data_IF_732290678506
#
_entry.id   IF_732290678506
#
_cell.length_a   1.000
_cell.length_b   1.000
_cell.length_c   1.000
_cell.angle_alpha   90.00
_cell.angle_beta   90.00
_cell.angle_gamma   90.00
#
_symmetry.space_group_name_H-M   'P 1'
#
loop_
_entity.id
_entity.type
_entity.pdbx_description
1 polymer ?
#
# COMPACT_ATOMS: atom_id res chain seq x y z
N UNK A 1 -57.65 10.45 -8.14
CA UNK A 1 -56.51 9.76 -9.13
C UNK A 1 -55.39 10.95 -9.80
N UNK A 2 -55.55 11.78 -10.84
CA UNK A 2 -54.78 13.03 -11.30
C UNK A 2 -53.89 13.22 -10.34
N UNK A 3 -54.07 13.57 -9.62
CA UNK A 3 -52.97 14.18 -8.51
C UNK A 3 -51.98 12.55 -7.76
N UNK A 4 -52.52 11.50 -7.67
CA UNK A 4 -51.32 10.53 -7.66
C UNK A 4 -50.98 10.52 -8.70
N UNK A 5 -50.82 10.41 -9.57
CA UNK A 5 -50.54 10.53 -10.66
C UNK A 5 -49.61 11.21 -10.85
N UNK A 6 -49.34 13.30 -10.77
CA UNK A 6 -48.74 13.77 -10.93
C UNK A 6 -47.53 13.37 -9.52
N UNK A 7 -48.06 13.22 -8.24
CA UNK A 7 -47.22 13.26 -7.35
C UNK A 7 -45.96 11.82 -7.47
N UNK A 8 -46.37 10.96 -8.26
CA UNK A 8 -45.67 9.75 -8.43
C UNK A 8 -44.62 9.96 -9.64
N UNK A 9 -45.17 11.04 -11.05
CA UNK A 9 -44.21 11.88 -11.52
C UNK A 9 -43.27 12.27 -11.27
N UNK A 10 -43.82 13.22 -10.28
CA UNK A 10 -42.81 14.42 -9.76
C UNK A 10 -41.86 13.93 -8.98
N UNK A 11 -41.98 12.58 -7.77
CA UNK A 11 -40.87 11.71 -7.36
C UNK A 11 -39.77 10.65 -8.16
N UNK A 12 -40.28 10.40 -9.58
CA UNK A 12 -39.54 9.40 -10.49
C UNK A 12 -38.88 11.12 -10.68
N UNK A 13 -38.60 12.11 -11.28
CA UNK A 13 -38.28 13.35 -11.88
C UNK A 13 -36.86 13.85 -10.77
N UNK A 14 -37.53 13.96 -9.68
CA UNK A 14 -36.67 13.61 -8.89
C UNK A 14 -35.29 12.74 -8.02
N UNK A 15 -35.98 11.84 -8.39
CA UNK A 15 -35.30 10.33 -8.50
C UNK A 15 -34.06 10.47 -9.42
N UNK A 16 -34.86 10.78 -10.43
CA UNK A 16 -33.48 11.10 -11.82
C UNK A 16 -32.73 12.15 -11.72
N UNK A 17 -33.55 13.13 -11.10
CA UNK A 17 -32.38 14.40 -10.93
C UNK A 17 -31.27 14.58 -9.65
N UNK A 18 -31.45 13.56 -8.47
CA UNK A 18 -30.96 12.82 -7.49
C UNK A 18 -29.60 12.06 -8.10
N UNK A 19 -30.10 11.00 -9.24
CA UNK A 19 -29.09 9.74 -9.73
C UNK A 19 -28.31 10.71 -10.79
N UNK A 20 -28.55 11.79 -11.13
CA UNK A 20 -27.71 12.26 -12.56
C UNK A 20 -26.81 13.24 -12.05
N UNK A 21 -26.96 13.97 -10.55
CA UNK A 21 -26.58 14.76 -9.82
C UNK A 21 -25.02 13.77 -8.88
N UNK A 22 -25.30 12.77 -8.32
CA UNK A 22 -24.61 11.55 -7.92
C UNK A 22 -23.95 11.30 -9.06
N UNK A 23 -24.10 11.18 -10.39
CA UNK A 23 -23.33 10.43 -11.41
C UNK A 23 -22.14 11.57 -11.60
N UNK A 24 -22.76 12.73 -11.94
CA UNK A 24 -21.65 13.99 -12.07
C UNK A 24 -21.03 13.89 -11.03
N UNK A 25 -21.03 13.62 -9.69
CA UNK A 25 -20.59 13.46 -8.42
C UNK A 25 -19.37 12.78 -8.23
N UNK A 26 -19.44 11.98 -8.58
CA UNK A 26 -18.65 10.54 -8.61
C UNK A 26 -17.48 10.74 -9.99
N UNK A 27 -18.01 11.38 -11.27
CA UNK A 27 -17.42 11.81 -11.90
C UNK A 27 -16.22 12.81 -11.53
N UNK A 28 -16.42 13.83 -10.92
CA UNK A 28 -15.93 14.94 -10.84
C UNK A 28 -14.80 14.38 -10.05
N UNK A 29 -15.22 13.75 -8.99
CA UNK A 29 -14.35 12.94 -7.54
C UNK A 29 -13.23 11.98 -8.64
N UNK A 30 -13.96 11.64 -9.41
CA UNK A 30 -12.79 10.26 -10.01
C UNK A 30 -11.59 11.36 -11.09
N UNK A 31 -12.21 12.66 -11.77
CA UNK A 31 -11.22 13.58 -11.93
C UNK A 31 -10.07 13.72 -11.05
N UNK A 32 -10.52 14.66 -10.45
CA UNK A 32 -9.84 15.01 -9.36
C UNK A 32 -9.19 13.78 -8.55
N UNK A 33 -8.93 12.96 -8.54
CA UNK A 33 -8.40 11.13 -8.20
C UNK A 33 -7.34 11.32 -9.18
N UNK A 34 -7.89 11.23 -10.19
CA UNK A 34 -6.79 10.99 -11.65
C UNK A 34 -5.60 12.21 -11.37
N UNK A 35 -6.27 13.68 -11.37
CA UNK A 35 -5.14 14.74 -10.86
C UNK A 35 -4.18 14.61 -9.91
N UNK A 36 -4.70 14.17 -8.87
CA UNK A 36 -4.24 13.79 -7.75
C UNK A 36 -2.72 12.84 -7.67
N UNK A 37 -3.39 11.96 -8.60
CA UNK A 37 -2.62 10.81 -9.14
C UNK A 37 -1.10 11.10 -10.14
N UNK A 38 -1.48 11.90 -11.02
CA UNK A 38 -0.82 12.26 -11.71
C UNK A 38 0.18 13.67 -10.86
N UNK A 39 -0.49 14.87 -10.44
CA UNK A 39 0.89 15.39 -9.44
C UNK A 39 1.73 14.69 -7.96
N UNK A 40 1.19 13.71 -8.08
CA UNK A 40 2.18 12.38 -7.32
C UNK A 40 3.30 11.71 -8.12
N UNK A 41 2.62 11.35 -9.59
CA UNK A 41 3.90 10.72 -10.16
C UNK A 41 4.66 12.08 -10.84
N UNK A 42 4.60 13.17 -11.03
CA UNK A 42 5.52 13.94 -11.49
C UNK A 42 6.07 15.04 -10.09
N UNK A 43 5.75 14.48 -9.12
CA UNK A 43 6.66 14.87 -7.88
C UNK A 43 7.97 13.67 -7.69
N UNK A 44 7.40 12.33 -8.27
CA UNK A 44 8.49 11.34 -8.07
C UNK A 44 9.05 11.35 -8.87
N UNK A 45 8.75 11.76 -10.14
CA UNK A 45 9.72 11.89 -11.15
C UNK A 45 10.55 13.25 -11.30
N UNK A 46 10.42 14.10 -10.76
CA UNK A 46 11.27 15.19 -9.89
C UNK A 46 12.97 14.68 -9.22
N UNK A 47 11.86 13.84 -8.10
CA UNK A 47 12.91 13.21 -7.08
C UNK A 47 13.64 12.39 -8.15
N UNK A 48 12.99 11.50 -9.31
CA UNK A 48 13.97 10.32 -9.75
C UNK A 48 15.07 11.51 -10.40
N UNK A 49 15.14 12.43 -11.11
CA UNK A 49 16.03 12.99 -12.00
C UNK A 49 16.47 13.64 -11.07
N UNK A 50 16.15 14.28 -9.72
CA UNK A 50 17.36 14.56 -9.20
C UNK A 50 18.16 13.94 -8.57
N UNK A 51 17.58 12.49 -7.87
CA UNK A 51 18.22 11.61 -7.60
C UNK A 51 19.70 10.94 -8.75
N UNK A 52 19.04 11.06 -10.00
CA UNK A 52 19.86 10.95 -11.38
C UNK A 52 20.86 11.94 -11.19
N UNK A 53 20.99 12.93 -11.19
CA UNK A 53 21.58 14.10 -11.65
C UNK A 53 22.80 14.08 -9.91
N UNK A 54 22.03 14.08 -9.28
CA UNK A 54 23.43 13.82 -7.89
C UNK A 54 24.04 12.50 -7.67
N UNK A 55 23.30 11.02 -8.55
CA UNK A 55 24.77 9.88 -8.31
C UNK A 55 25.41 10.19 -9.58
N UNK A 56 24.98 10.94 -10.58
CA UNK A 56 26.11 10.53 -12.13
C UNK A 56 26.73 12.28 -11.72
N UNK A 57 26.61 13.26 -10.66
CA UNK A 57 27.51 13.51 -10.20
C UNK A 57 28.39 13.23 -9.42
N UNK A 58 27.96 12.32 -8.76
CA UNK A 58 29.08 11.38 -7.85
C UNK A 58 29.93 10.73 -8.29
N UNK A 59 29.54 9.75 -8.83
CA UNK A 59 30.21 9.12 -10.28
C UNK A 59 31.16 10.33 -10.76
N UNK A 60 31.00 10.95 -10.98
CA UNK A 60 32.00 11.52 -12.05
C UNK A 60 32.99 12.17 -10.86
N UNK A 61 32.62 12.47 -9.86
CA UNK A 61 33.98 12.95 -8.67
C UNK A 61 35.05 11.66 -8.87
N UNK A 62 33.65 10.29 -8.36
CA UNK A 62 35.05 9.07 -8.68
C UNK A 62 36.13 9.27 -9.69
N UNK A 63 35.27 9.39 -10.96
CA UNK A 63 36.35 9.05 -11.69
C UNK A 63 37.45 10.34 -12.29
N UNK A 64 37.15 11.21 -11.42
CA UNK A 64 38.59 12.30 -11.36
C UNK A 64 39.15 12.52 -10.17
N UNK A 65 39.02 11.60 -9.43
CA UNK A 65 39.38 11.08 -7.93
C UNK A 65 40.19 10.04 -8.09
N UNK A 66 39.85 9.35 -9.32
CA UNK A 66 41.00 8.01 -9.67
C UNK A 66 41.78 8.24 -10.12
N UNK A 67 41.99 8.73 -11.08
CA UNK A 67 43.22 9.48 -11.92
C UNK A 67 43.04 11.09 -12.31
N UNK A 68 43.26 11.35 -10.54
CA UNK A 68 43.34 12.61 -10.78
C UNK A 68 44.74 13.37 -11.25
N UNK A 69 44.49 14.38 -12.12
CA UNK A 69 46.09 15.36 -12.57
C UNK A 69 45.53 16.87 -12.34
N UNK A 70 46.39 17.89 -11.70
CA UNK A 70 46.59 18.84 -11.32
C UNK A 70 45.49 19.79 -11.99
N UNK A 71 45.31 19.45 -13.03
CA UNK A 71 44.30 20.41 -14.08
C UNK A 71 42.82 20.34 -14.12
N UNK A 72 42.74 18.95 -13.22
CA UNK A 72 41.32 18.93 -13.23
C UNK A 72 40.63 19.16 -11.78
N UNK A 73 41.79 20.00 -10.91
CA UNK A 73 41.40 20.30 -9.64
C UNK A 73 40.13 21.51 -9.51
N UNK A 74 40.14 22.31 -10.21
CA UNK A 74 39.01 23.29 -10.86
C UNK A 74 37.34 22.48 -11.05
N UNK A 75 37.60 21.58 -11.73
CA UNK A 75 36.56 20.51 -12.32
C UNK A 75 36.08 19.87 -10.57
N UNK A 76 36.83 19.13 -10.15
CA UNK A 76 36.44 18.63 -8.85
C UNK A 76 35.80 19.50 -7.98
N UNK A 77 36.71 20.72 -7.51
CA UNK A 77 36.33 21.24 -6.89
C UNK A 77 34.43 21.73 -7.52
N UNK A 78 34.01 22.25 -8.39
CA UNK A 78 33.44 22.66 -8.86
C UNK A 78 31.98 21.68 -8.98
N UNK A 79 32.53 20.06 -8.71
CA UNK A 79 31.26 18.76 -8.65
C UNK A 79 31.22 18.75 -7.23
N UNK A 80 32.70 18.86 -6.07
CA UNK A 80 31.99 18.99 -4.63
C UNK A 80 31.03 19.94 -4.28
N UNK A 81 30.86 21.22 -4.88
CA UNK A 81 29.90 22.10 -4.64
C UNK A 81 28.72 21.68 -5.10
N UNK A 82 28.88 21.12 -6.69
CA UNK A 82 27.42 20.36 -7.03
C UNK A 82 26.63 19.65 -6.17
N UNK A 83 27.46 18.53 -5.28
CA UNK A 83 27.39 17.64 -4.28
C UNK A 83 26.79 18.03 -3.28
N UNK A 84 27.57 19.05 -2.63
CA UNK A 84 26.83 19.63 -1.64
C UNK A 84 25.61 20.66 -1.71
N UNK A 85 25.27 21.01 -2.97
CA UNK A 85 24.39 21.35 -3.05
C UNK A 85 22.68 20.34 -3.23
N UNK A 86 23.30 19.44 -4.22
CA UNK A 86 22.55 18.00 -4.39
C UNK A 86 22.11 17.67 -3.15
N UNK A 87 23.06 17.61 -2.09
CA UNK A 87 22.51 16.91 -0.70
C UNK A 87 21.58 17.81 0.27
N UNK A 88 21.95 19.67 -0.16
CA UNK A 88 20.99 20.37 0.45
C UNK A 88 19.29 20.48 -0.10
N UNK A 89 19.73 20.37 -1.44
CA UNK A 89 18.39 20.12 -2.35
C UNK A 89 17.18 19.05 -1.59
N UNK A 90 18.06 17.84 -1.96
CA UNK A 90 17.50 16.56 -1.01
C UNK A 90 16.95 16.43 0.16
N UNK A 91 17.57 16.99 1.19
CA UNK A 91 17.55 17.90 2.34
C UNK A 91 16.03 18.31 2.54
N UNK A 92 15.94 19.11 1.72
CA UNK A 92 14.72 20.23 1.98
C UNK A 92 13.38 19.69 1.19
N UNK A 93 13.80 18.82 0.24
CA UNK A 93 12.75 18.20 -0.43
C UNK A 93 12.00 16.70 0.49
N UNK A 94 12.98 16.55 1.26
CA UNK A 94 12.06 15.37 2.18
C UNK A 94 11.28 15.16 2.65
N UNK A 95 10.76 15.99 3.20
CA UNK A 95 9.44 16.59 4.04
C UNK A 95 8.14 15.84 2.67
N UNK A 96 8.40 16.65 1.34
CA UNK A 96 7.48 15.97 0.20
C UNK A 96 7.05 14.55 0.52
N UNK A 97 8.12 13.25 0.94
CA UNK A 97 7.87 12.03 0.97
C UNK A 97 7.45 11.10 2.05
N UNK A 98 7.40 12.02 3.33
CA UNK A 98 7.02 11.47 4.84
C UNK A 98 6.35 10.43 4.62
N UNK A 99 5.34 9.95 4.34
CA UNK A 99 3.90 9.80 3.25
C UNK A 99 4.62 8.06 2.79
N UNK A 100 5.79 8.66 2.20
CA UNK A 100 5.98 6.90 1.25
C UNK A 100 7.06 6.45 2.72
N UNK A 101 6.78 4.90 2.71
CA UNK A 101 7.85 4.09 3.59
C UNK A 101 8.39 2.98 2.81
N UNK A 102 9.34 3.13 2.94
CA UNK A 102 10.60 1.95 2.07
C UNK A 102 10.88 1.16 3.46
N UNK A 103 10.41 -0.20 2.81
CA UNK A 103 10.93 -1.40 4.04
C UNK A 103 12.51 -1.86 3.75
N UNK A 104 13.02 -1.95 5.25
CA UNK A 104 14.30 -2.52 5.10
C UNK A 104 14.38 -3.39 4.48
N UNK A 105 14.14 -4.39 4.86
CA UNK A 105 13.92 -5.67 3.62
C UNK A 105 13.87 -5.55 2.79
N UNK A 106 13.88 -4.81 1.94
CA UNK A 106 13.99 -4.69 0.20
C UNK A 106 15.53 -4.10 -0.09
N UNK A 107 16.14 -4.13 1.01
CA UNK A 107 17.84 -3.28 0.95
C UNK A 107 18.52 -4.25 0.06
N UNK A 108 18.58 -5.70 0.49
CA UNK A 108 18.87 -6.87 0.05
C UNK A 108 19.06 -6.66 -1.38
N UNK A 109 17.57 -6.33 -2.17
CA UNK A 109 17.23 -6.63 -3.44
C UNK A 109 18.04 -5.52 -4.00
N UNK A 110 17.95 -4.36 -3.27
CA UNK A 110 18.85 -3.20 -4.47
C UNK A 110 20.07 -3.17 -4.32
N UNK A 111 21.21 -3.76 -3.22
CA UNK A 111 22.12 -3.88 -2.99
C UNK A 111 23.12 -4.92 -3.90
N UNK A 112 22.45 -6.61 -4.37
CA UNK A 112 22.31 -7.50 -5.14
C UNK A 112 21.90 -6.78 -6.15
N UNK A 113 21.38 -5.57 -7.01
CA UNK A 113 20.88 -5.36 -8.62
C UNK A 113 19.20 -5.50 -8.78
N UNK A 114 18.95 -6.32 -7.86
CA UNK A 114 17.86 -7.51 -8.18
C UNK A 114 16.40 -6.31 -8.43
N UNK A 115 15.18 -6.95 -9.14
CA UNK A 115 14.40 -5.72 -9.54
C UNK A 115 13.46 -6.06 -7.77
N UNK A 116 13.01 -4.76 -7.47
CA UNK A 116 12.02 -4.26 -6.60
C UNK A 116 11.05 -5.53 -6.43
N UNK A 117 10.40 -5.55 -7.30
CA UNK A 117 9.01 -6.33 -7.56
C UNK A 117 9.47 -7.86 -7.05
N UNK A 118 10.57 -8.56 -6.89
CA UNK A 118 10.80 -9.59 -6.29
C UNK A 118 10.57 -9.55 -5.11
N UNK A 119 11.09 -8.63 -4.01
CA UNK A 119 10.72 -8.15 -2.56
C UNK A 119 8.73 -8.16 -2.78
N UNK A 120 8.22 -7.29 -3.66
CA UNK A 120 6.88 -7.39 -3.35
C UNK A 120 6.15 -9.12 -3.70
N UNK A 121 6.55 -10.01 -4.51
CA UNK A 121 6.40 -11.00 -4.95
C UNK A 121 6.86 -12.17 -3.60
N UNK A 122 7.76 -11.73 -3.00
CA UNK A 122 8.18 -12.93 -1.53
C UNK A 122 7.34 -12.45 -0.70
N UNK A 123 7.29 -11.37 -0.49
CA UNK A 123 5.97 -11.06 0.79
C UNK A 123 4.59 -11.60 0.33
N UNK A 124 4.45 -11.28 -0.41
CA UNK A 124 2.69 -11.80 -1.29
C UNK A 124 3.10 -13.43 -1.25
N UNK A 125 3.94 -13.95 -1.51
CA UNK A 125 4.10 -15.71 -1.49
C UNK A 125 4.14 -15.97 -0.03
N UNK A 126 5.01 -15.15 0.94
CA UNK A 126 4.58 -15.33 2.37
C UNK A 126 3.53 -15.05 3.19
N UNK A 127 3.02 -13.96 2.84
CA UNK A 127 1.47 -13.94 2.86
C UNK A 127 0.90 -14.80 2.58
N UNK A 128 0.87 -15.62 1.26
CA UNK A 128 -0.09 -16.80 1.11
C UNK A 128 0.22 -17.83 1.57
N UNK A 129 1.05 -17.85 2.32
CA UNK A 129 1.71 -19.76 2.75
C UNK A 129 1.37 -19.18 4.23
N UNK A 130 1.35 -18.38 4.78
CA UNK A 130 0.61 -18.07 6.36
C UNK A 130 -0.52 -17.87 6.51
N UNK A 131 -1.96 -17.51 5.27
CA UNK A 131 -2.88 -17.38 5.56
C UNK A 131 -3.31 -19.20 5.20
N UNK A 132 -2.65 -19.80 4.58
CA UNK A 132 -2.85 -21.27 4.07
C UNK A 132 -2.58 -22.16 5.76
N UNK A 133 -1.61 -21.71 6.49
CA UNK A 133 -0.98 -22.37 7.44
C UNK A 133 -2.01 -22.28 8.75
N UNK A 134 -2.32 -20.72 8.67
CA UNK A 134 -3.81 -20.32 9.73
C UNK A 134 -5.04 -20.90 9.41
N UNK A 135 -5.41 -20.88 8.14
CA UNK A 135 -6.98 -22.26 7.80
C UNK A 135 -6.56 -23.21 7.97
N UNK A 136 -5.54 -23.71 7.75
CA UNK A 136 -5.68 -25.56 8.15
C UNK A 136 -5.16 -25.55 9.61
N UNK A 137 -5.19 -24.24 10.48
CA UNK A 137 -4.83 -24.55 12.14
C UNK A 137 -6.50 -24.35 12.22
N UNK A 138 -7.14 -23.43 11.73
CA UNK A 138 -8.71 -22.95 12.13
C UNK A 138 -8.99 -24.34 11.92
N UNK A 139 -9.23 -25.39 11.11
CA UNK A 139 -9.84 -26.41 10.37
C UNK A 139 -9.48 -27.59 11.56
N UNK A 140 -7.85 -27.52 12.12
CA UNK A 140 -7.70 -28.50 12.82
C UNK A 140 -8.83 -28.23 14.11
N UNK A 141 -8.29 -27.14 14.65
CA UNK A 141 -9.02 -26.40 15.70
C UNK A 141 -11.41 -26.54 15.57
N UNK A 142 -11.15 -26.42 14.41
CA UNK A 142 -12.87 -26.68 14.17
C UNK A 142 -13.23 -27.91 14.62
N UNK A 143 -12.61 -29.10 14.13
CA UNK A 143 -12.38 -30.73 14.53
C UNK A 143 -12.15 -30.93 15.54
N UNK A 144 -11.22 -30.56 16.23
CA UNK A 144 -10.99 -30.61 18.01
C UNK A 144 -12.04 -30.38 18.57
N UNK A 145 -12.46 -29.52 18.37
CA UNK A 145 -13.62 -28.67 19.30
C UNK A 145 -15.17 -29.47 18.93
N UNK A 146 -15.37 -30.01 17.35
CA UNK A 146 -16.56 -31.11 17.22
C UNK A 146 -15.92 -32.70 17.85
N UNK A 147 -15.24 -32.99 18.03
CA UNK A 147 -14.57 -33.71 18.96
C UNK A 147 -15.31 -34.18 20.42
N UNK A 148 -14.46 -33.05 21.09
CA UNK A 148 -14.48 -32.55 22.41
C UNK A 148 -16.02 -32.49 22.55
N UNK A 149 -16.93 -31.69 21.75
CA UNK A 149 -18.41 -31.62 22.04
C UNK A 149 -18.94 -33.28 21.94
N UNK A 150 -18.49 -33.85 21.41
CA UNK A 150 -18.95 -35.18 21.21
C UNK A 150 -18.78 -35.94 22.67
N UNK A 151 -17.32 -35.62 22.96
CA UNK A 151 -16.88 -36.91 24.25
C UNK A 151 -17.58 -35.97 25.51
N UNK A 152 -17.88 -34.85 25.49
CA UNK A 152 -18.51 -34.03 26.83
C UNK A 152 -20.04 -34.38 26.85
N UNK A 153 -20.84 -34.50 25.10
CA UNK A 153 -22.46 -34.98 25.49
C UNK A 153 -22.39 -36.33 25.83
N UNK A 154 -21.58 -36.67 25.81
CA UNK A 154 -21.61 -38.56 26.06
C UNK A 154 -20.98 -38.95 27.88
N UNK A 155 -20.64 -38.10 28.10
CA UNK A 155 -19.68 -38.18 30.03
C UNK A 155 -20.62 -36.94 30.58
N UNK A 156 -21.16 -35.88 29.87
CA UNK A 156 -21.32 -34.68 30.98
C UNK A 156 -22.43 -34.17 29.97
N UNK A 157 -24.05 -34.38 29.67
CA UNK A 157 -24.61 -33.92 28.96
C UNK A 157 -25.47 -32.23 29.97
N UNK A 158 -25.57 -32.57 30.38
CA UNK A 158 -26.16 -31.51 31.53
C UNK A 158 -25.00 -30.59 30.99
N UNK A 159 -23.46 -30.31 31.43
CA UNK A 159 -22.50 -29.35 31.59
C UNK A 159 -22.51 -28.78 29.95
N UNK A 160 -22.86 -29.82 29.01
CA UNK A 160 -22.72 -29.31 27.69
C UNK A 160 -24.14 -28.16 27.28
N UNK A 161 -25.59 -29.00 27.99
CA UNK A 161 -26.55 -27.90 27.81
C UNK A 161 -26.50 -26.51 28.54
N UNK A 162 -25.69 -26.34 29.51
CA UNK A 162 -25.29 -25.73 30.01
C UNK A 162 -23.88 -24.50 29.41
N UNK A 163 -23.15 -24.97 28.82
CA UNK A 163 -21.97 -24.45 27.98
C UNK A 163 -22.61 -24.14 26.47
N UNK A 164 -24.02 -24.82 26.07
CA UNK A 164 -24.37 -24.33 24.88
C UNK A 164 -25.82 -22.75 25.15
N UNK A 165 -25.78 -23.09 26.17
CA UNK A 165 -26.60 -21.77 26.60
C UNK A 165 -26.10 -20.10 27.23
N UNK A 166 -24.59 -20.84 27.15
CA UNK A 166 -23.96 -19.76 27.78
C UNK A 166 -23.33 -18.72 26.35
N UNK A 167 -22.91 -19.98 25.78
CA UNK A 167 -22.44 -19.34 24.01
C UNK A 167 -23.34 -19.11 23.37
N UNK A 168 -23.31 -18.31 22.75
CA UNK A 168 -24.47 -18.10 21.06
C UNK A 168 -23.45 -19.14 20.92
N UNK A 169 -24.13 -19.84 19.99
CA UNK A 169 -23.69 -21.08 18.99
C UNK A 169 -23.07 -19.92 17.73
N UNK A 170 -21.55 -19.63 17.65
CA UNK A 170 -20.67 -19.37 16.92
C UNK A 170 -21.03 -20.49 15.59
N UNK A 171 -22.29 -20.60 14.91
CA UNK A 171 -22.33 -21.39 13.81
C UNK A 171 -21.42 -21.05 12.69
N UNK A 172 -20.07 -21.23 12.96
CA UNK A 172 -18.81 -21.48 12.10
C UNK A 172 -18.28 -22.19 11.41
N UNK A 173 -19.78 -23.01 11.02
CA UNK A 173 -20.33 -23.90 10.09
C UNK A 173 -19.29 -23.17 8.64
#
# INVERSE_FOLDING_TARGET
MVQQQQQSQQRMMELHERNDREKLARKTEKEREEERRKQEDDKILQLEKKLEEFQENARFIGDLASNFQTKYQDALNGRIYTLVRGLQDLDRMKGTFSDKKVPLDLLPYLDDGKNPCLYSKHCMEKTLEKNKAVNGKIEIYKKFRAHLMKEFSEEMPDLVMYYRSIREDLDLS
#
